data_IF_664900312125
#
_entry.id   IF_664900312125
#
_cell.length_a   1.000
_cell.length_b   1.000
_cell.length_c   1.000
_cell.angle_alpha   90.00
_cell.angle_beta   90.00
_cell.angle_gamma   90.00
#
_symmetry.space_group_name_H-M   'P 1'
#
loop_
_entity.id
_entity.type
_entity.pdbx_description
1 polymer ?
#
# COMPACT_ATOMS: atom_id res chain seq x y z
N UNK A 1 22.21 -10.63 2.73
CA UNK A 1 21.42 -10.88 2.00
C UNK A 1 20.36 -9.58 2.49
N UNK A 2 19.70 -9.08 1.24
CA UNK A 2 18.96 -8.06 1.35
C UNK A 2 17.45 -9.11 1.47
N UNK A 3 16.72 -8.32 2.07
CA UNK A 3 15.20 -8.37 2.16
C UNK A 3 14.46 -7.19 1.43
N UNK A 4 13.41 -7.92 0.58
CA UNK A 4 12.70 -6.99 -0.51
C UNK A 4 11.71 -6.94 0.13
N UNK A 5 11.00 -5.93 0.11
CA UNK A 5 9.50 -5.57 0.57
C UNK A 5 8.01 -4.92 -0.75
N UNK A 6 7.50 -5.55 -0.44
CA UNK A 6 6.66 -4.87 -1.40
C UNK A 6 5.65 -3.55 -0.91
N UNK A 7 5.88 -2.67 -2.33
CA UNK A 7 5.55 -1.14 -1.48
C UNK A 7 3.82 -0.84 -2.40
N UNK A 8 2.94 -1.29 -1.68
CA UNK A 8 1.74 -1.31 -2.32
C UNK A 8 1.08 -0.02 -1.97
N UNK A 9 0.49 0.43 -3.09
CA UNK A 9 -0.32 1.98 -3.62
C UNK A 9 -1.54 1.76 -4.04
N UNK A 10 -2.45 2.18 -3.27
CA UNK A 10 -3.96 1.62 -3.52
C UNK A 10 -4.58 3.84 -3.60
N UNK A 11 -4.82 4.07 -5.06
CA UNK A 11 -5.66 5.16 -5.02
C UNK A 11 -7.13 4.97 -4.87
N UNK A 12 -7.98 5.68 -4.12
CA UNK A 12 -9.07 5.33 -3.50
C UNK A 12 -10.03 6.24 -3.18
N UNK A 13 -11.36 6.84 -3.10
CA UNK A 13 -12.12 7.99 -2.76
C UNK A 13 -11.79 7.76 -0.89
N UNK A 14 -11.75 8.76 -0.39
CA UNK A 14 -11.61 8.82 0.89
C UNK A 14 -12.76 8.39 1.69
N UNK A 15 -13.56 8.01 1.20
CA UNK A 15 -14.69 7.26 1.72
C UNK A 15 -14.46 5.90 1.87
N UNK A 16 -13.61 4.86 1.00
CA UNK A 16 -13.11 3.95 1.28
C UNK A 16 -11.74 3.50 2.26
N UNK A 17 -11.23 4.76 2.92
CA UNK A 17 -10.25 4.59 3.18
C UNK A 17 -9.80 3.48 4.97
N UNK A 18 -11.27 3.78 5.54
CA UNK A 18 -11.40 2.23 6.50
C UNK A 18 -11.40 1.09 5.89
N UNK A 19 -12.08 0.95 4.79
CA UNK A 19 -12.13 -0.45 4.01
C UNK A 19 -11.31 -0.80 3.24
N UNK A 20 -10.16 0.10 3.05
CA UNK A 20 -8.95 -0.35 2.62
C UNK A 20 -7.85 -0.69 3.65
N UNK A 21 -7.80 -0.43 4.40
CA UNK A 21 -7.04 0.15 5.62
C UNK A 21 -7.40 -1.90 5.99
N UNK A 22 -8.60 -1.92 6.25
CA UNK A 22 -9.30 -2.85 7.11
C UNK A 22 -8.44 -4.42 5.70
N UNK A 23 -8.59 -4.26 5.10
CA UNK A 23 -8.05 -5.30 3.62
C UNK A 23 -6.60 -5.41 3.71
N UNK A 24 -6.08 -3.96 3.80
CA UNK A 24 -4.51 -4.23 3.92
C UNK A 24 -3.99 -4.96 5.45
N UNK A 25 -4.57 -4.75 6.08
CA UNK A 25 -4.05 -5.39 7.64
C UNK A 25 -4.32 -7.01 7.30
N UNK A 26 -5.83 -6.94 7.03
CA UNK A 26 -5.91 -8.31 7.00
C UNK A 26 -5.21 -9.33 6.08
N UNK A 27 -4.76 -8.51 5.17
CA UNK A 27 -3.31 -8.97 4.13
C UNK A 27 -2.30 -9.42 4.70
N UNK A 28 -1.76 -8.77 5.43
CA UNK A 28 -1.12 -8.88 6.30
C UNK A 28 0.06 -7.25 6.15
N UNK A 29 -0.10 -6.73 6.01
CA UNK A 29 0.63 -5.54 5.45
C UNK A 29 0.68 -4.99 7.25
N UNK A 30 2.25 -4.41 7.27
CA UNK A 30 2.93 -3.22 7.99
C UNK A 30 3.15 -2.16 7.42
N UNK A 31 3.04 -0.83 8.58
CA UNK A 31 3.43 0.22 8.05
C UNK A 31 2.56 1.00 6.72
N UNK A 32 0.91 1.38 7.21
CA UNK A 32 0.16 2.14 6.28
C UNK A 32 0.36 3.81 6.70
N UNK A 33 0.31 4.07 5.41
CA UNK A 33 0.26 5.72 4.82
C UNK A 33 -0.69 6.46 4.07
N UNK A 34 -0.84 7.24 4.44
CA UNK A 34 -1.84 8.08 3.88
C UNK A 34 -1.60 9.14 3.54
N UNK A 35 -1.97 9.74 1.96
CA UNK A 35 -1.87 11.23 1.88
C UNK A 35 -3.19 11.55 0.53
N UNK A 36 -3.28 12.95 1.18
CA UNK A 36 -4.71 13.31 0.60
C UNK A 36 -3.79 14.32 -0.62
N UNK A 37 -4.86 13.67 -1.57
CA UNK A 37 -4.48 14.20 -3.34
C UNK A 37 -5.88 14.55 -3.98
N UNK A 38 -5.78 16.10 -3.80
CA UNK A 38 -7.37 16.68 -4.32
C UNK A 38 -8.53 15.85 -3.75
N UNK A 39 -9.30 15.45 -4.86
CA UNK A 39 -10.17 14.40 -4.96
C UNK A 39 -10.11 13.18 -4.41
N UNK A 40 -8.61 12.75 -4.19
CA UNK A 40 -8.53 11.39 -3.79
C UNK A 40 -8.05 10.98 -2.58
N UNK A 41 -7.48 9.68 -2.45
CA UNK A 41 -6.94 9.27 -1.03
C UNK A 41 -5.70 8.29 -1.31
N UNK A 42 -4.51 8.44 -1.09
CA UNK A 42 -3.77 7.40 -1.79
C UNK A 42 -3.24 6.95 -0.23
N UNK A 43 -3.12 5.53 -0.51
CA UNK A 43 -2.60 4.88 0.87
C UNK A 43 -1.94 3.52 0.41
N UNK A 44 -0.36 3.75 0.85
CA UNK A 44 0.17 3.13 0.95
C UNK A 44 0.91 2.13 1.87
N UNK A 45 1.28 0.97 1.76
CA UNK A 45 1.04 -0.44 2.80
C UNK A 45 2.68 -0.91 2.16
N UNK A 46 3.65 -1.66 2.86
CA UNK A 46 4.29 -2.55 2.99
C UNK A 46 4.17 -3.78 3.89
N UNK A 47 4.48 -4.70 2.82
CA UNK A 47 4.72 -6.13 3.25
C UNK A 47 6.18 -6.91 3.02
N UNK A 48 6.81 -7.48 3.27
CA UNK A 48 7.68 -8.29 3.15
C UNK A 48 7.62 -9.10 2.24
N UNK A 49 8.30 -9.36 0.80
CA UNK A 49 8.16 -10.43 -0.18
C UNK A 49 8.06 -11.80 0.43
N UNK A 50 8.65 -12.27 0.79
CA UNK A 50 7.92 -13.91 2.05
C UNK A 50 6.57 -13.69 2.04
N UNK A 51 6.36 -12.51 2.24
CA UNK A 51 4.99 -13.18 3.11
C UNK A 51 3.82 -13.28 1.92
N UNK A 52 4.22 -12.70 0.74
CA UNK A 52 3.22 -12.40 -0.65
C UNK A 52 4.11 -12.35 -1.85
N UNK A 53 3.08 -13.02 -2.67
CA UNK A 53 3.60 -13.64 -3.96
C UNK A 53 2.59 -12.78 -4.88
N UNK A 54 2.91 -12.60 -5.90
CA UNK A 54 2.33 -11.69 -7.27
C UNK A 54 0.70 -12.12 -7.15
N UNK A 55 0.24 -13.47 -7.60
CA UNK A 55 -0.76 -13.82 -7.55
C UNK A 55 -1.59 -13.34 -5.90
N UNK A 56 -0.85 -12.83 -5.25
CA UNK A 56 -1.42 -12.51 -3.80
C UNK A 56 -1.92 -10.96 -4.10
N UNK A 57 -1.14 -10.20 -4.77
CA UNK A 57 -1.53 -9.18 -4.92
C UNK A 57 -2.16 -8.37 -5.90
N UNK A 58 -2.35 -9.52 -6.76
CA UNK A 58 -3.22 -9.52 -7.76
C UNK A 58 -4.76 -9.88 -6.90
N UNK A 59 -4.87 -10.48 -6.61
CA UNK A 59 -5.97 -11.04 -5.47
C UNK A 59 -6.37 -9.59 -4.48
N UNK A 60 -5.51 -9.47 -3.69
CA UNK A 60 -5.56 -8.22 -3.02
C UNK A 60 -6.59 -7.14 -3.83
N UNK A 61 -6.17 -6.68 -4.72
CA UNK A 61 -6.66 -5.40 -5.86
C UNK A 61 -8.20 -6.06 -6.63
N UNK A 62 -8.44 -7.27 -6.92
CA UNK A 62 -9.17 -7.49 -6.75
C UNK A 62 -10.28 -7.93 -5.72
N UNK A 63 -9.76 -7.77 -4.28
CA UNK A 63 -11.14 -7.89 -3.27
C UNK A 63 -11.22 -6.32 -3.12
N UNK A 64 -10.35 -5.14 -3.49
CA UNK A 64 -10.42 -3.97 -3.08
C UNK A 64 -11.49 -3.45 -4.53
N UNK A 65 -11.29 -3.94 -5.46
CA UNK A 65 -12.24 -3.53 -6.75
C UNK A 65 -13.47 -3.62 -6.17
N UNK A 66 -13.91 -5.08 -5.61
CA UNK A 66 -15.46 -5.54 -5.30
C UNK A 66 -15.92 -4.69 -4.28
N UNK A 67 -15.05 -4.87 -3.20
CA UNK A 67 -15.65 -3.71 -1.73
C UNK A 67 -16.00 -2.61 -2.24
N UNK A 68 -15.56 -2.23 -3.33
CA UNK A 68 -15.93 -0.62 -3.52
C UNK A 68 -17.15 -0.65 -4.78
N UNK A 69 -16.75 -1.13 -5.10
CA UNK A 69 -18.34 -1.96 -6.13
C UNK A 69 -19.30 -2.44 -5.08
N UNK A 70 -19.36 -2.71 -3.91
CA UNK A 70 -20.45 -3.55 -3.46
C UNK A 70 -20.82 -2.05 -2.15
N UNK A 71 -19.54 -1.37 -2.24
CA UNK A 71 -20.13 -0.34 -1.81
C UNK A 71 -20.40 1.46 -2.24
N UNK A 72 -20.86 1.10 -3.76
CA UNK A 72 -21.12 2.11 -4.56
C UNK A 72 -20.12 2.76 -5.17
N UNK A 73 -19.17 2.98 -4.69
CA UNK A 73 -17.51 3.56 -4.88
C UNK A 73 -16.92 3.53 -6.31
N UNK A 74 -16.25 4.09 -6.39
CA UNK A 74 -14.93 4.04 -7.74
C UNK A 74 -14.33 3.19 -7.64
N UNK A 75 -13.69 2.60 -8.95
CA UNK A 75 -13.20 1.67 -8.90
C UNK A 75 -11.67 2.33 -8.43
N UNK A 76 -11.10 1.49 -6.89
CA UNK A 76 -9.71 2.26 -6.77
C UNK A 76 -8.94 1.29 -7.49
N UNK A 77 -7.71 2.50 -7.62
CA UNK A 77 -6.61 1.41 -8.89
C UNK A 77 -5.43 1.46 -7.68
N UNK A 78 -5.07 0.32 -7.91
CA UNK A 78 -3.83 -0.77 -6.88
C UNK A 78 -2.90 -0.70 -7.60
N UNK A 79 -1.77 -0.83 -7.40
CA UNK A 79 -0.03 -0.76 -7.99
C UNK A 79 0.10 -1.09 -7.19
N UNK A 80 1.75 -1.93 -7.27
CA UNK A 80 2.67 -2.35 -5.98
C UNK A 80 4.07 -2.21 -6.77
N UNK A 81 5.38 -2.77 -6.14
CA UNK A 81 6.33 -2.14 -6.74
C UNK A 81 7.38 -2.96 -5.89
N UNK A 82 8.28 -3.87 -5.92
CA UNK A 82 9.28 -4.39 -5.34
C UNK A 82 10.93 -3.43 -4.85
N UNK A 83 11.08 -3.10 -3.50
CA UNK A 83 12.05 -2.08 -2.99
C UNK A 83 13.01 -3.23 -1.79
N UNK A 84 14.01 -2.63 -2.27
CA UNK A 84 14.80 -3.37 -1.24
C UNK A 84 15.24 -2.47 0.07
N UNK A 85 14.92 -3.21 1.05
CA UNK A 85 15.28 -2.98 1.87
C UNK A 85 16.40 -1.75 2.39
N UNK A 86 17.72 -2.10 2.13
CA UNK A 86 18.74 -1.38 2.17
C UNK A 86 18.46 0.32 1.61
N UNK A 87 17.81 -0.10 0.17
CA UNK A 87 17.21 1.50 -0.16
C UNK A 87 15.91 2.19 0.62
N UNK A 88 15.15 1.60 1.32
CA UNK A 88 14.44 2.01 1.85
C UNK A 88 15.35 2.34 3.44
N UNK A 89 16.06 2.21 3.98
CA UNK A 89 16.50 2.43 5.41
C UNK A 89 17.80 3.61 4.95
N UNK A 90 18.23 3.89 3.25
CA UNK A 90 18.76 4.46 2.95
C UNK A 90 18.23 5.54 2.69
N UNK A 91 17.14 5.78 2.28
CA UNK A 91 15.97 6.33 2.11
C UNK A 91 15.46 7.58 3.56
N UNK A 92 15.57 6.78 4.32
CA UNK A 92 15.47 7.30 5.39
C UNK A 92 16.07 7.91 6.22
N UNK A 93 17.51 7.37 6.04
CA UNK A 93 18.81 8.01 6.70
C UNK A 93 18.47 9.46 6.30
N UNK A 94 18.86 9.97 5.11
CA UNK A 94 18.78 10.61 4.32
C UNK A 94 17.45 11.91 5.06
N UNK A 95 16.37 11.21 5.43
CA UNK A 95 15.47 11.92 5.91
C UNK A 95 15.99 12.72 7.04
N UNK A 96 16.76 12.14 7.86
CA UNK A 96 17.04 12.14 8.95
C UNK A 96 18.05 13.07 9.25
N UNK A 97 19.06 12.79 8.52
CA UNK A 97 20.10 13.83 8.03
C UNK A 97 19.77 15.19 7.92
N UNK A 98 18.66 15.38 7.34
CA UNK A 98 17.60 16.53 6.52
C UNK A 98 17.38 17.43 7.80
N UNK A 99 16.88 16.49 8.53
CA UNK A 99 16.13 17.55 9.76
C UNK A 99 16.94 17.62 10.72
N UNK A 100 18.21 17.46 10.92
CA UNK A 100 19.33 17.96 11.77
C UNK A 100 20.06 19.40 11.07
#
# INVERSE_FOLDING_TARGET
MSNSWWEITVLCEPSLEETVFWRLEDFGCSGTATAKKQSSLEVKAYIPEIKAQLPDLESLSLWLKQDALILGFSEPVTSWQLIDEEDWASSWKQHWQISE
#
